data_IF_992229892917
#
_entry.id   IF_992229892917
#
_cell.length_a   1.000
_cell.length_b   1.000
_cell.length_c   1.000
_cell.angle_alpha   90.00
_cell.angle_beta   90.00
_cell.angle_gamma   90.00
#
_symmetry.space_group_name_H-M   'P 1'
#
loop_
_entity.id
_entity.type
_entity.pdbx_description
1 polymer ?
#
# COMPACT_ATOMS: atom_id res chain seq x y z
N UNK A 1 53.42 -41.00 0.74
CA UNK A 1 51.89 -40.23 2.01
C UNK A 1 50.55 -39.59 1.30
N UNK A 2 49.89 -40.25 1.33
CA UNK A 2 48.43 -40.05 0.21
C UNK A 2 47.58 -38.46 1.71
N UNK A 3 47.80 -37.42 0.86
CA UNK A 3 46.86 -36.46 1.56
C UNK A 3 45.29 -36.82 1.88
N UNK A 4 44.84 -36.68 2.52
CA UNK A 4 43.20 -37.28 2.54
C UNK A 4 42.17 -35.72 2.88
N UNK A 5 41.67 -35.62 2.20
CA UNK A 5 40.65 -34.20 2.02
C UNK A 5 40.02 -34.55 3.52
N UNK A 6 39.89 -33.20 4.46
CA UNK A 6 39.27 -33.18 5.77
C UNK A 6 38.07 -33.14 4.90
N UNK A 7 37.06 -33.57 5.19
CA UNK A 7 35.38 -34.02 5.21
C UNK A 7 34.73 -32.76 6.20
N UNK A 8 34.36 -31.35 5.76
CA UNK A 8 34.20 -30.27 6.79
C UNK A 8 32.65 -30.59 7.01
N UNK A 9 31.52 -31.26 7.86
CA UNK A 9 30.42 -31.19 8.40
C UNK A 9 29.50 -30.34 8.04
N UNK A 10 28.72 -30.67 7.17
CA UNK A 10 28.14 -29.32 6.58
C UNK A 10 26.52 -29.15 7.67
N UNK A 11 26.47 -30.24 8.45
CA UNK A 11 25.35 -30.07 9.09
C UNK A 11 25.78 -29.43 10.78
N UNK A 12 26.94 -28.64 10.49
CA UNK A 12 27.35 -27.87 11.87
C UNK A 12 26.85 -26.49 11.18
N UNK A 13 27.05 -25.94 10.25
CA UNK A 13 26.33 -24.31 9.88
C UNK A 13 25.35 -24.10 9.64
N UNK A 14 23.98 -25.13 9.72
CA UNK A 14 22.84 -24.90 9.80
C UNK A 14 22.24 -24.78 11.00
N UNK A 15 22.73 -24.98 12.12
CA UNK A 15 22.49 -24.85 13.46
C UNK A 15 22.67 -23.24 14.32
N UNK A 16 23.65 -22.80 13.81
CA UNK A 16 23.87 -21.37 13.79
C UNK A 16 23.04 -20.34 13.98
N UNK A 17 21.51 -20.33 13.07
CA UNK A 17 21.06 -19.56 11.98
C UNK A 17 19.47 -19.53 12.71
N UNK A 18 19.12 -20.60 13.56
CA UNK A 18 18.01 -21.22 14.57
C UNK A 18 18.14 -20.68 16.09
N UNK A 19 18.03 -19.54 16.35
CA UNK A 19 18.36 -19.41 17.71
C UNK A 19 17.41 -17.71 17.74
N UNK A 20 16.13 -17.95 18.58
CA UNK A 20 14.91 -17.26 18.54
C UNK A 20 13.94 -16.99 17.48
N UNK A 21 13.43 -17.89 17.60
CA UNK A 21 11.80 -18.22 17.21
C UNK A 21 11.06 -17.51 18.19
N UNK A 22 10.76 -16.34 17.79
CA UNK A 22 9.89 -15.20 18.93
C UNK A 22 8.45 -16.36 19.39
N UNK A 23 8.32 -15.83 20.28
CA UNK A 23 7.02 -17.32 21.16
C UNK A 23 5.85 -16.36 19.59
N UNK A 24 4.87 -17.46 19.30
CA UNK A 24 3.95 -16.65 18.00
C UNK A 24 2.72 -16.49 18.90
N UNK A 25 2.83 -16.81 20.53
CA UNK A 25 1.56 -16.17 20.56
C UNK A 25 1.60 -15.07 21.34
N UNK A 26 2.74 -14.36 20.99
CA UNK A 26 3.07 -12.54 21.76
C UNK A 26 2.51 -12.07 20.18
N UNK A 27 1.42 -11.71 20.22
CA UNK A 27 1.32 -10.15 19.28
C UNK A 27 1.48 -9.02 19.38
N UNK A 28 2.57 -8.80 18.54
CA UNK A 28 3.44 -7.82 18.40
C UNK A 28 2.69 -6.51 18.19
N UNK A 29 2.59 -5.65 18.91
CA UNK A 29 2.04 -4.08 18.79
C UNK A 29 2.61 -3.13 18.07
N UNK A 30 2.71 -2.76 16.74
CA UNK A 30 3.43 -1.10 16.38
C UNK A 30 2.66 -0.04 16.90
N UNK A 31 3.65 1.11 17.40
CA UNK A 31 3.08 2.09 17.46
C UNK A 31 3.10 2.62 15.93
N UNK A 32 1.39 3.30 16.10
CA UNK A 32 1.22 3.41 14.32
C UNK A 32 0.60 4.88 14.60
N UNK A 33 1.38 6.07 13.81
CA UNK A 33 1.21 7.36 13.43
C UNK A 33 0.37 7.68 12.17
N UNK A 34 -0.55 8.54 12.19
CA UNK A 34 -0.97 8.74 11.03
C UNK A 34 -1.23 10.17 10.51
N UNK A 35 -1.00 10.20 9.20
CA UNK A 35 -0.72 11.67 8.43
C UNK A 35 -1.98 11.97 7.78
N UNK A 36 -2.86 12.61 7.95
CA UNK A 36 -4.03 13.21 6.74
C UNK A 36 -3.36 14.36 5.93
N UNK A 37 -3.82 13.73 4.61
CA UNK A 37 -3.68 14.72 3.37
C UNK A 37 -4.89 14.84 3.28
N UNK A 38 -5.89 16.02 3.44
CA UNK A 38 -6.98 16.81 3.12
C UNK A 38 -7.54 17.06 1.64
N UNK A 39 -6.32 17.38 0.86
CA UNK A 39 -6.50 17.48 -0.99
C UNK A 39 -6.68 15.99 -1.64
N UNK A 40 -6.42 14.87 -1.10
CA UNK A 40 -6.70 13.62 -1.64
C UNK A 40 -8.14 13.24 -0.39
N UNK A 41 -7.91 13.41 0.74
CA UNK A 41 -8.04 12.66 1.79
C UNK A 41 -7.90 11.08 2.31
N UNK A 42 -6.60 10.88 2.02
CA UNK A 42 -5.23 10.45 2.07
C UNK A 42 -5.07 10.18 3.66
N UNK A 43 -4.81 8.68 4.33
CA UNK A 43 -3.80 8.52 5.63
C UNK A 43 -2.69 7.60 5.15
N UNK A 44 -1.66 8.46 5.21
CA UNK A 44 -0.67 7.80 5.12
C UNK A 44 0.27 7.43 6.98
N UNK A 45 0.61 6.58 6.72
CA UNK A 45 1.21 5.98 7.74
C UNK A 45 2.82 5.67 8.35
N UNK A 46 3.13 6.46 9.55
CA UNK A 46 4.20 5.56 10.31
C UNK A 46 4.28 4.58 11.37
N UNK A 47 4.96 3.49 10.76
CA UNK A 47 4.64 2.02 11.70
C UNK A 47 6.25 2.04 12.86
N UNK A 48 5.92 2.49 13.63
CA UNK A 48 7.28 1.97 14.48
C UNK A 48 7.25 0.49 15.12
N UNK A 49 8.48 -0.09 15.30
CA UNK A 49 8.66 -0.96 16.43
C UNK A 49 9.05 -0.56 17.45
N UNK A 50 8.54 -0.66 18.71
CA UNK A 50 8.87 -0.25 20.22
C UNK A 50 9.72 -0.55 20.74
N UNK A 51 10.55 -1.74 20.15
CA UNK A 51 11.23 -2.70 20.57
C UNK A 51 13.00 -2.38 20.53
N UNK A 52 13.02 -1.50 19.05
CA UNK A 52 13.94 -1.00 18.28
C UNK A 52 13.58 0.20 17.63
N UNK A 53 15.16 1.19 16.90
CA UNK A 53 14.82 2.49 16.30
C UNK A 53 13.53 2.04 14.68
N UNK A 54 13.54 0.36 14.20
CA UNK A 54 13.29 0.39 12.81
C UNK A 54 11.63 1.48 13.24
N UNK A 55 11.30 1.50 11.66
CA UNK A 55 10.31 1.99 11.40
C UNK A 55 9.80 1.96 10.12
N UNK A 56 8.62 1.83 9.24
CA UNK A 56 8.00 1.78 7.83
C UNK A 56 7.16 2.64 7.71
N UNK A 57 7.22 3.35 6.38
CA UNK A 57 6.22 4.78 5.73
C UNK A 57 5.37 3.64 5.05
N UNK A 58 3.78 3.88 5.32
CA UNK A 58 2.72 3.22 4.25
C UNK A 58 2.17 4.54 3.76
N UNK A 59 2.10 4.52 2.81
CA UNK A 59 1.31 5.21 1.15
C UNK A 59 1.49 6.82 1.14
N UNK A 60 2.81 7.05 1.32
CA UNK A 60 3.06 8.61 1.43
C UNK A 60 2.86 9.46 0.25
N UNK A 61 2.09 10.65 0.74
CA UNK A 61 1.49 11.61 -0.63
C UNK A 61 2.32 12.46 -1.08
N UNK A 62 2.41 12.31 -2.26
CA UNK A 62 3.40 14.08 -2.84
C UNK A 62 2.14 14.85 -3.12
N UNK A 63 2.37 16.09 -2.71
CA UNK A 63 1.08 16.96 -3.35
C UNK A 63 1.06 17.55 -4.69
N UNK A 64 0.34 17.70 -5.54
CA UNK A 64 0.38 18.04 -6.60
C UNK A 64 -0.86 19.55 -6.80
N UNK A 65 -0.26 20.64 -7.26
CA UNK A 65 -1.09 21.49 -7.72
C UNK A 65 -1.14 21.59 -9.09
N UNK A 66 -2.30 20.71 -9.45
CA UNK A 66 -2.97 20.08 -10.55
C UNK A 66 -3.04 21.22 -12.02
N UNK A 67 -3.43 22.71 -11.70
CA UNK A 67 -3.63 23.80 -12.40
C UNK A 67 -2.07 24.37 -12.79
N UNK A 68 -1.50 24.31 -11.67
CA UNK A 68 0.03 24.80 -12.39
C UNK A 68 1.15 23.88 -12.41
N UNK A 69 0.61 22.57 -12.31
CA UNK A 69 1.53 21.47 -12.89
C UNK A 69 3.13 21.70 -11.68
N UNK A 70 2.75 21.83 -10.81
CA UNK A 70 3.50 22.16 -9.52
C UNK A 70 3.46 21.25 -8.19
N UNK A 71 4.63 20.43 -7.81
CA UNK A 71 5.06 19.67 -7.25
C UNK A 71 5.41 20.26 -5.61
N UNK A 72 5.19 19.42 -4.34
CA UNK A 72 5.39 19.61 -3.49
C UNK A 72 5.23 18.78 -2.36
N UNK A 73 5.67 18.61 -1.06
CA UNK A 73 6.34 17.54 -0.07
C UNK A 73 5.87 17.87 1.02
N UNK A 74 4.77 18.74 1.46
CA UNK A 74 4.49 19.43 2.61
C UNK A 74 4.34 18.04 3.47
N UNK A 75 3.39 17.34 3.23
CA UNK A 75 2.56 15.91 3.82
C UNK A 75 3.87 15.03 4.12
N UNK A 76 4.69 14.65 3.19
CA UNK A 76 6.15 13.99 3.55
C UNK A 76 7.56 14.61 4.30
N UNK A 77 7.15 15.69 4.05
CA UNK A 77 7.95 16.73 4.77
C UNK A 77 7.94 16.32 6.82
N UNK A 78 6.33 16.45 7.23
CA UNK A 78 5.86 16.30 8.47
C UNK A 78 6.32 14.58 8.91
N UNK A 79 6.20 13.78 7.78
CA UNK A 79 6.62 12.25 7.81
C UNK A 79 8.26 12.09 8.40
N UNK A 80 9.04 12.83 7.41
CA UNK A 80 10.44 12.99 7.21
C UNK A 80 10.67 13.58 8.87
N UNK A 81 10.20 14.72 9.14
CA UNK A 81 10.00 15.22 10.62
C UNK A 81 9.78 14.80 11.58
N UNK A 82 8.84 13.67 11.81
CA UNK A 82 8.37 12.58 12.87
C UNK A 82 9.47 11.34 13.05
N UNK A 83 10.14 10.97 11.70
CA UNK A 83 11.04 10.04 11.85
C UNK A 83 12.22 10.29 12.32
N UNK A 84 12.48 11.58 12.09
CA UNK A 84 13.81 12.58 12.30
C UNK A 84 13.71 12.66 13.88
N UNK A 85 12.63 12.99 14.36
CA UNK A 85 12.55 13.56 15.84
C UNK A 85 12.13 12.82 16.79
N UNK A 86 12.35 11.72 16.53
CA UNK A 86 11.69 10.11 17.26
C UNK A 86 13.04 9.25 16.90
N UNK A 87 13.87 9.64 16.17
CA UNK A 87 15.41 9.08 15.60
C UNK A 87 15.10 7.72 15.29
N UNK A 88 14.28 7.69 14.58
CA UNK A 88 13.87 6.19 13.94
C UNK A 88 14.71 5.84 12.63
N UNK A 89 15.08 4.68 12.27
CA UNK A 89 15.66 4.66 11.22
C UNK A 89 14.43 3.59 10.15
N UNK A 90 14.38 4.42 8.85
CA UNK A 90 13.33 4.27 8.23
C UNK A 90 14.00 2.73 7.22
N UNK A 91 13.34 1.36 7.77
CA UNK A 91 13.81 0.21 6.81
C UNK A 91 12.48 0.26 5.65
N UNK A 92 11.66 0.37 5.34
CA UNK A 92 10.66 0.25 4.26
C UNK A 92 9.74 1.51 3.91
N UNK A 93 9.67 1.56 2.92
CA UNK A 93 7.93 2.47 2.38
C UNK A 93 7.45 1.65 1.38
N UNK A 94 6.38 1.25 1.92
CA UNK A 94 5.25 0.40 1.57
C UNK A 94 4.09 1.36 1.15
N UNK A 95 4.34 0.74 -0.75
CA UNK A 95 2.45 0.85 -1.40
C UNK A 95 1.50 -0.13 -1.27
N UNK A 96 0.63 0.35 -0.67
CA UNK A 96 -0.63 -0.59 -0.57
C UNK A 96 -0.94 -1.20 -2.37
N UNK A 97 -1.01 -0.22 -3.04
CA UNK A 97 -1.43 -0.18 -4.37
C UNK A 97 -0.80 0.80 -5.62
N UNK A 98 -1.05 1.04 -6.64
CA UNK A 98 -0.95 1.56 -7.41
C UNK A 98 -2.37 3.04 -7.43
N UNK A 99 -2.06 3.96 -6.28
CA UNK A 99 -3.10 4.81 -6.34
C UNK A 99 -3.49 5.72 -7.33
N UNK A 100 -4.61 6.09 -7.21
CA UNK A 100 -4.95 6.54 -8.94
C UNK A 100 -5.55 7.92 -8.04
N UNK A 101 -5.47 8.89 -7.14
CA UNK A 101 -6.47 9.70 -6.28
C UNK A 101 -5.36 10.53 -5.98
N UNK A 102 -3.69 10.14 -6.03
CA UNK A 102 -2.51 11.14 -5.24
C UNK A 102 -1.43 10.43 -5.89
N UNK A 103 -0.75 11.53 -5.88
CA UNK A 103 0.76 11.06 -6.01
C UNK A 103 1.76 10.53 -5.03
N UNK A 104 2.32 8.91 -5.42
CA UNK A 104 3.77 8.80 -4.10
C UNK A 104 5.24 9.42 -3.75
N UNK A 105 4.93 10.22 -2.58
CA UNK A 105 6.55 10.84 -2.37
C UNK A 105 7.51 9.90 -1.82
N UNK A 106 7.21 8.41 -2.17
CA UNK A 106 7.96 7.47 -2.00
C UNK A 106 9.85 7.57 -2.28
N UNK A 107 10.00 7.71 -3.43
CA UNK A 107 10.97 8.55 -3.64
C UNK A 107 11.59 9.37 -2.91
N UNK A 108 11.12 10.59 -2.23
CA UNK A 108 11.48 11.75 -1.70
C UNK A 108 11.61 11.02 -0.57
N UNK A 109 11.14 10.53 0.14
CA UNK A 109 11.38 10.04 1.84
C UNK A 109 12.75 9.07 1.15
N UNK A 110 12.93 8.15 0.80
CA UNK A 110 13.71 7.16 0.50
C UNK A 110 15.35 8.21 0.00
N UNK A 111 15.05 9.34 -0.97
CA UNK A 111 16.02 10.13 -1.12
C UNK A 111 16.60 10.72 0.09
N UNK A 112 15.69 11.26 1.03
CA UNK A 112 15.73 12.15 2.65
C UNK A 112 16.20 10.90 3.83
N UNK A 113 15.90 10.00 3.51
CA UNK A 113 15.94 9.21 5.28
C UNK A 113 16.46 7.01 4.76
N UNK A 114 16.79 7.13 3.29
CA UNK A 114 16.88 5.58 3.32
C UNK A 114 15.96 4.58 3.01
N UNK A 115 15.72 3.77 3.17
CA UNK A 115 14.51 2.63 2.92
C UNK A 115 14.50 1.87 1.82
N UNK A 116 13.58 1.14 1.68
CA UNK A 116 13.15 0.21 0.37
C UNK A 116 12.03 0.83 -0.17
N UNK A 117 11.71 1.00 -0.90
CA UNK A 117 10.10 0.84 -1.55
C UNK A 117 10.23 -0.60 -2.18
N UNK A 118 8.84 -0.62 -1.84
CA UNK A 118 7.85 -2.15 -2.08
C UNK A 118 6.29 -2.02 -2.52
N UNK A 119 5.99 -2.67 -3.22
CA UNK A 119 4.57 -3.12 -3.50
C UNK A 119 4.16 -4.50 -4.04
N UNK A 120 3.22 -4.95 -4.24
CA UNK A 120 2.64 -5.80 -4.47
C UNK A 120 3.23 -6.25 -5.87
N UNK A 121 3.44 -7.84 -6.24
CA UNK A 121 4.04 -8.53 -7.18
C UNK A 121 3.25 -8.19 -8.35
N UNK A 122 2.28 -7.81 -8.70
CA UNK A 122 0.70 -7.52 -9.33
C UNK A 122 1.04 -6.26 -9.68
N UNK A 123 1.60 -5.45 -9.47
CA UNK A 123 2.20 -4.27 -10.06
C UNK A 123 2.56 -4.32 -11.45
N UNK A 124 2.83 -5.41 -11.83
CA UNK A 124 3.79 -5.89 -13.85
C UNK A 124 2.27 -5.83 -14.73
N UNK A 125 1.14 -6.02 -13.93
CA UNK A 125 -0.04 -6.29 -14.13
C UNK A 125 -0.52 -4.74 -14.75
N UNK A 126 -0.62 -3.88 -13.37
CA UNK A 126 -1.33 -2.36 -14.04
C UNK A 126 0.14 -1.77 -14.39
N UNK A 127 1.08 -2.58 -14.55
CA UNK A 127 1.79 -1.57 -15.68
C UNK A 127 1.66 -1.96 -17.14
N UNK A 128 1.10 -3.24 -16.99
CA UNK A 128 1.30 -3.44 -19.03
C UNK A 128 0.23 -2.90 -19.35
N UNK A 129 -1.26 -2.53 -18.73
CA UNK A 129 -2.93 -2.11 -18.84
C UNK A 129 -2.47 -0.69 -19.27
N UNK A 130 -1.90 0.27 -18.00
CA UNK A 130 -1.65 1.49 -17.91
C UNK A 130 -0.97 2.16 -18.81
N UNK A 131 0.44 1.15 -18.81
CA UNK A 131 1.62 1.60 -19.64
C UNK A 131 1.42 1.70 -21.57
N UNK A 132 0.64 0.86 -21.86
CA UNK A 132 -0.16 0.90 -23.22
C UNK A 132 -1.48 2.20 -23.45
N UNK A 133 -2.01 2.48 -22.14
CA UNK A 133 -3.53 3.67 -22.29
C UNK A 133 -2.36 5.01 -22.34
N UNK A 134 -0.89 4.93 -21.89
CA UNK A 134 -0.35 6.27 -21.63
C UNK A 134 1.01 5.98 -22.57
N UNK A 135 0.76 5.26 -23.85
CA UNK A 135 1.90 5.01 -25.05
C UNK A 135 3.29 5.01 -24.38
N UNK A 136 3.30 4.23 -23.15
CA UNK A 136 4.94 3.75 -23.19
C UNK A 136 5.59 3.05 -23.73
N UNK A 137 6.84 3.74 -24.03
CA UNK A 137 7.94 3.08 -24.97
C UNK A 137 8.66 2.15 -24.37
N UNK A 138 9.67 1.38 -25.15
CA UNK A 138 10.05 0.01 -25.00
C UNK A 138 10.77 0.40 -23.51
N UNK A 139 11.70 1.50 -23.52
CA UNK A 139 12.42 1.93 -22.20
C UNK A 139 11.22 1.83 -20.30
N UNK A 140 10.14 1.74 -20.95
CA UNK A 140 9.17 1.64 -19.39
C UNK A 140 8.96 0.20 -19.50
N UNK A 141 10.02 -0.67 -18.44
CA UNK A 141 9.91 -1.88 -17.62
C UNK A 141 8.41 -1.75 -17.20
N UNK A 142 8.28 -3.06 -17.89
CA UNK A 142 6.36 -3.28 -17.31
C UNK A 142 7.11 -4.55 -16.60
N UNK A 143 7.89 -4.93 -15.14
CA UNK A 143 8.11 -6.28 -14.70
C UNK A 143 8.54 -5.58 -13.07
N UNK A 144 7.58 -4.45 -12.66
CA UNK A 144 8.00 -4.15 -11.55
C UNK A 144 9.63 -3.17 -11.18
N UNK A 145 10.19 -3.69 -11.48
CA UNK A 145 12.03 -3.04 -11.28
C UNK A 145 11.89 -1.88 -10.89
N UNK A 146 11.34 -1.17 -10.59
CA UNK A 146 10.98 0.16 -10.83
C UNK A 146 11.28 0.43 -8.76
N UNK A 147 10.48 -0.46 -7.97
CA UNK A 147 10.48 -1.18 -6.87
C UNK A 147 11.70 -1.45 -6.22
N UNK A 148 12.17 -1.72 -5.33
CA UNK A 148 12.97 -2.39 -4.54
C UNK A 148 12.50 -3.66 -3.93
N UNK A 149 11.55 -3.95 -3.90
CA UNK A 149 10.95 -5.28 -3.10
C UNK A 149 9.43 -5.33 -4.25
N UNK A 150 9.14 -6.76 -4.74
CA UNK A 150 8.07 -6.92 -5.24
C UNK A 150 7.34 -8.07 -4.02
N UNK A 151 6.25 -7.75 -3.29
CA UNK A 151 5.67 -8.77 -2.26
C UNK A 151 4.64 -9.71 -2.99
N UNK A 152 4.78 -10.88 -2.50
CA UNK A 152 3.81 -12.14 -3.28
C UNK A 152 2.79 -12.58 -2.22
N UNK A 153 1.25 -13.14 -2.57
CA UNK A 153 0.75 -13.43 -1.39
C UNK A 153 1.20 -14.01 -0.34
N UNK A 154 1.69 -14.00 0.96
CA UNK A 154 2.01 -14.27 2.26
C UNK A 154 3.13 -14.15 2.61
N UNK A 155 3.70 -13.59 1.73
CA UNK A 155 5.45 -12.93 2.24
C UNK A 155 5.34 -12.03 3.26
N UNK A 156 6.78 -12.90 3.95
CA UNK A 156 6.80 -12.59 5.06
C UNK A 156 8.09 -11.79 5.15
N UNK A 157 8.08 -10.48 6.33
CA UNK A 157 9.24 -9.47 6.22
C UNK A 157 8.98 -8.75 7.36
N UNK A 158 10.12 -7.94 7.94
CA UNK A 158 10.51 -7.71 8.87
C UNK A 158 10.02 -6.05 8.66
N UNK A 159 10.16 -5.22 10.34
CA UNK A 159 9.97 -4.07 10.83
C UNK A 159 10.82 -4.25 12.41
N UNK A 160 12.43 -3.88 12.19
CA UNK A 160 12.96 -4.00 13.63
C UNK A 160 12.33 -5.72 14.28
N UNK A 161 11.99 -5.94 15.33
CA UNK A 161 11.50 -7.07 15.50
C UNK A 161 10.01 -7.49 15.43
N UNK A 162 9.25 -6.26 14.69
CA UNK A 162 7.80 -6.63 14.11
C UNK A 162 8.16 -7.44 12.74
N UNK A 163 6.96 -9.00 13.14
CA UNK A 163 6.44 -9.69 12.04
C UNK A 163 5.59 -8.76 11.12
N UNK A 164 6.04 -8.96 9.64
CA UNK A 164 4.83 -7.95 8.67
C UNK A 164 4.65 -9.69 8.03
N UNK A 165 3.19 -9.16 7.30
CA UNK A 165 2.98 -10.78 6.29
C UNK A 165 1.91 -9.70 5.34
N UNK A 166 2.25 -9.59 4.12
CA UNK A 166 1.86 -8.93 2.98
C UNK A 166 0.85 -10.20 2.38
N UNK A 167 -0.38 -9.43 2.27
CA UNK A 167 -1.25 -10.55 1.73
C UNK A 167 -2.28 -9.98 1.03
N UNK A 168 -2.13 -10.72 -0.31
CA UNK A 168 -2.88 -10.12 -1.66
C UNK A 168 -4.29 -9.73 -1.45
N UNK A 169 -4.91 -8.67 -1.45
CA UNK A 169 -6.57 -8.30 -1.24
C UNK A 169 -6.73 -7.53 -3.07
N UNK A 170 -6.89 -8.52 -4.18
CA UNK A 170 -7.29 -7.81 -5.15
C UNK A 170 -8.63 -7.40 -5.08
N UNK A 171 -9.71 -6.88 -6.39
CA UNK A 171 -10.37 -6.19 -6.26
C UNK A 171 -11.09 -4.80 -6.59
N UNK A 172 -10.16 -4.11 -5.77
CA UNK A 172 -9.93 -2.21 -6.40
C UNK A 172 -9.00 -2.13 -7.34
N UNK A 173 -7.88 -2.78 -7.52
CA UNK A 173 -6.77 -3.09 -8.52
C UNK A 173 -6.39 -4.66 -8.17
N UNK A 174 -6.02 -5.20 -9.12
CA UNK A 174 -5.50 -6.61 -9.71
C UNK A 174 -4.08 -6.75 -8.56
N UNK A 175 -3.19 -5.31 -7.97
CA UNK A 175 -2.54 -5.47 -7.07
C UNK A 175 -2.15 -4.75 -6.25
N UNK A 176 -3.81 -4.95 -5.40
CA UNK A 176 -3.77 -4.24 -3.91
C UNK A 176 -3.17 -5.59 -2.80
N UNK A 177 -2.79 -5.20 -1.66
CA UNK A 177 -2.02 -5.95 -0.85
C UNK A 177 -2.72 -5.26 0.35
N UNK A 178 -2.79 -5.96 1.54
CA UNK A 178 -2.76 -5.40 3.17
C UNK A 178 -1.47 -6.11 3.78
N UNK A 179 -1.52 -5.43 4.38
CA UNK A 179 0.00 -5.30 4.97
C UNK A 179 -0.29 -5.63 6.68
N UNK A 180 -0.12 -6.94 6.88
CA UNK A 180 -0.43 -7.22 8.67
C UNK A 180 1.09 -7.35 9.43
N UNK A 181 1.27 -6.11 10.68
CA UNK A 181 1.96 -5.89 10.83
C UNK A 181 1.78 -6.14 12.56
N UNK A 182 2.41 -7.28 12.66
CA UNK A 182 2.20 -7.34 14.18
C UNK A 182 0.41 -7.61 14.43
N UNK A 183 -0.21 -6.63 15.32
CA UNK A 183 -1.74 -6.79 15.30
C UNK A 183 -2.97 -5.10 14.59
N UNK A 184 -1.61 -5.04 13.70
CA UNK A 184 -2.49 -3.62 12.70
C UNK A 184 -2.58 -4.29 11.47
N UNK A 185 -3.30 -3.81 10.22
CA UNK A 185 -3.33 -4.32 9.04
C UNK A 185 -3.94 -2.86 8.39
N UNK A 186 -3.08 -2.48 7.72
CA UNK A 186 -2.76 -1.39 6.40
C UNK A 186 -3.53 -2.01 5.34
N UNK A 187 -4.89 -1.67 5.24
CA UNK A 187 -5.78 -2.51 3.91
C UNK A 187 -5.88 -1.93 2.86
N UNK A 188 -5.26 -0.86 2.53
CA UNK A 188 -5.07 0.24 1.34
C UNK A 188 -7.18 0.84 0.95
N UNK A 189 -7.14 0.26 -0.27
CA UNK A 189 -8.55 0.65 -0.79
C UNK A 189 -9.33 -0.43 -0.86
N UNK A 190 -8.98 -1.71 -0.33
CA UNK A 190 -9.58 -2.72 0.12
C UNK A 190 -11.31 -2.76 0.81
N UNK A 191 -10.94 -1.74 1.97
CA UNK A 191 -12.31 -1.79 2.94
C UNK A 191 -11.85 0.00 3.51
N UNK A 192 -13.16 0.53 3.86
CA UNK A 192 -12.90 1.81 4.57
C UNK A 192 -13.55 1.80 5.58
N UNK A 193 -13.72 3.10 6.39
CA UNK A 193 -14.36 3.13 7.82
C UNK A 193 -15.58 2.57 7.42
N UNK A 194 -16.31 1.89 8.74
CA UNK A 194 -17.91 1.39 8.79
C UNK A 194 -18.75 1.89 8.03
N UNK A 195 -18.78 3.32 8.20
CA UNK A 195 -19.82 4.45 7.69
C UNK A 195 -19.37 4.53 5.82
N UNK A 196 -18.44 4.38 6.00
CA UNK A 196 -18.02 4.44 4.41
C UNK A 196 -17.69 3.39 3.56
N UNK A 197 -17.65 1.81 3.86
CA UNK A 197 -18.14 0.73 3.48
C UNK A 197 -16.94 0.21 2.57
N UNK A 198 -16.27 0.49 1.59
CA UNK A 198 -15.66 -0.01 0.83
C UNK A 198 -15.35 1.08 -0.65
N UNK A 199 -14.09 0.60 -1.12
CA UNK A 199 -13.88 1.35 -2.56
C UNK A 199 -14.38 0.73 -3.80
N UNK A 200 -14.46 1.39 -4.67
CA UNK A 200 -14.69 1.15 -6.18
C UNK A 200 -14.43 -0.14 -6.41
N UNK A 201 -14.75 -0.88 -7.60
CA UNK A 201 -14.05 -1.71 -7.99
C UNK A 201 -14.25 -2.04 -9.88
N UNK A 202 -14.58 -0.53 -10.21
CA UNK A 202 -14.62 -0.45 -11.41
C UNK A 202 -13.27 -0.23 -12.56
N UNK A 203 -12.17 0.40 -12.04
CA UNK A 203 -10.63 0.63 -12.53
C UNK A 203 -10.67 -0.84 -13.35
N UNK A 204 -10.03 -0.40 -14.42
CA UNK A 204 -8.82 -1.39 -15.36
C UNK A 204 -8.68 -3.04 -14.68
N UNK A 205 -9.12 -3.59 -14.78
CA UNK A 205 -8.31 -4.97 -13.66
C UNK A 205 -9.32 -5.06 -12.36
N UNK A 206 -9.99 -4.25 -12.31
CA UNK A 206 -11.12 -4.55 -10.59
C UNK A 206 -12.10 -5.18 -11.14
N UNK A 207 -12.65 -5.68 -9.76
CA UNK A 207 -13.86 -6.57 -10.07
C UNK A 207 -14.32 -6.84 -8.53
N UNK A 208 -15.93 -6.41 -8.44
CA UNK A 208 -16.30 -6.33 -7.37
C UNK A 208 -16.63 -7.66 -6.45
N UNK A 209 -17.07 -8.53 -7.00
CA UNK A 209 -16.43 -10.00 -6.60
C UNK A 209 -15.18 -10.68 -5.84
N UNK A 210 -14.43 -9.74 -6.56
CA UNK A 210 -12.54 -10.58 -5.94
C UNK A 210 -12.72 -9.48 -4.71
N UNK A 211 -13.36 -8.18 -4.82
CA UNK A 211 -13.22 -7.22 -3.75
C UNK A 211 -13.83 -7.34 -2.21
N UNK A 212 -14.91 -8.31 -2.89
CA UNK A 212 -16.27 -9.01 -1.49
C UNK A 212 -15.27 -10.05 -0.81
N UNK A 213 -14.72 -11.15 -1.56
CA UNK A 213 -13.67 -12.31 -1.34
C UNK A 213 -12.41 -11.41 -0.63
N UNK A 214 -11.98 -10.63 -1.30
CA UNK A 214 -10.60 -9.75 -0.27
C UNK A 214 -11.17 -9.43 0.59
N UNK A 215 -12.20 -8.66 0.68
CA UNK A 215 -13.13 -8.09 2.62
C UNK A 215 -12.93 -9.10 3.78
N UNK A 216 -13.68 -10.23 2.73
CA UNK A 216 -13.92 -11.42 3.83
C UNK A 216 -12.46 -11.91 4.74
N UNK A 217 -11.61 -11.89 3.60
CA UNK A 217 -10.37 -12.50 3.79
C UNK A 217 -9.66 -11.38 5.10
N UNK A 218 -9.76 -10.38 4.91
CA UNK A 218 -9.15 -9.38 6.08
C UNK A 218 -10.36 -9.66 7.38
N UNK A 219 -11.55 -9.96 7.65
CA UNK A 219 -12.65 -9.99 8.36
C UNK A 219 -12.28 -11.61 8.70
N UNK A 220 -12.02 -12.23 8.26
CA UNK A 220 -11.37 -13.39 9.00
C UNK A 220 -10.20 -13.67 9.93
N UNK A 221 -9.24 -12.34 9.96
CA UNK A 221 -8.34 -11.99 10.77
C UNK A 221 -8.86 -12.29 12.05
N UNK A 222 -8.03 -12.18 13.22
CA UNK A 222 -8.76 -12.38 14.91
C UNK A 222 -9.42 -10.70 14.94
N UNK A 223 -10.82 -11.32 15.83
CA UNK A 223 -11.83 -9.89 15.71
C UNK A 223 -11.17 -8.46 16.49
N UNK A 224 -10.11 -8.77 17.47
CA UNK A 224 -9.29 -7.42 17.49
C UNK A 224 -7.83 -6.82 16.83
N UNK A 225 -8.18 -7.60 15.73
CA UNK A 225 -6.93 -6.89 14.62
C UNK A 225 -7.09 -4.80 14.21
N UNK A 226 -6.28 -4.54 14.55
CA UNK A 226 -6.82 -3.10 14.62
C UNK A 226 -6.46 -2.94 12.51
N UNK A 227 -7.55 -2.22 11.87
CA UNK A 227 -7.26 -2.09 10.69
C UNK A 227 -7.14 -0.51 10.40
N UNK A 228 -5.96 0.10 9.65
CA UNK A 228 -5.91 1.34 9.41
C UNK A 228 -6.19 1.48 8.01
N UNK A 229 -7.03 2.31 7.80
CA UNK A 229 -7.85 3.04 6.28
C UNK A 229 -7.00 4.07 5.69
N UNK A 230 -6.86 3.83 4.20
CA UNK A 230 -5.75 4.44 3.13
C UNK A 230 -6.87 5.46 3.43
N UNK A 231 -8.19 5.86 3.49
CA UNK A 231 -9.16 7.36 3.07
C UNK A 231 -9.98 7.07 4.01
N UNK A 232 -10.28 8.28 4.76
CA UNK A 232 -11.70 9.01 4.93
C UNK A 232 -12.24 10.28 4.35
N UNK A 233 -13.43 9.94 4.38
CA UNK A 233 -14.40 11.02 3.38
C UNK A 233 -15.14 11.91 4.54
N UNK A 234 -14.88 11.41 5.92
CA UNK A 234 -16.23 11.73 6.72
C UNK A 234 -17.46 12.16 6.27
N UNK A 235 -18.41 10.89 6.26
CA UNK A 235 -19.67 11.15 6.01
C UNK A 235 -19.89 11.46 6.82
N UNK A 236 -21.57 12.37 6.79
CA UNK A 236 -22.34 12.94 7.21
C UNK A 236 -21.31 14.32 8.04
N UNK A 237 -20.37 14.61 7.68
CA UNK A 237 -19.34 15.81 8.39
C UNK A 237 -18.78 15.32 9.46
N UNK A 238 -18.89 14.41 10.07
CA UNK A 238 -17.54 13.60 10.88
C UNK A 238 -16.58 14.12 11.14
N UNK A 239 -15.56 13.61 12.28
CA UNK A 239 -14.29 14.05 11.98
C UNK A 239 -13.89 12.89 11.34
N UNK A 240 -12.68 12.78 10.66
CA UNK A 240 -11.85 12.06 10.14
C UNK A 240 -11.14 10.94 10.75
N UNK A 241 -11.38 9.76 10.46
CA UNK A 241 -11.23 8.53 11.37
C UNK A 241 -10.01 7.45 10.39
N UNK A 242 -9.55 6.76 10.57
CA UNK A 242 -8.52 6.08 10.06
C UNK A 242 -8.06 4.76 10.57
N UNK A 243 -8.95 4.40 12.06
CA UNK A 243 -8.49 3.30 12.83
C UNK A 243 -9.73 2.30 12.87
N UNK A 244 -10.39 1.28 12.77
CA UNK A 244 -11.09 0.38 13.22
C UNK A 244 -10.65 -0.94 13.71
N UNK A 245 -11.46 -2.21 14.08
CA UNK A 245 -11.16 -3.28 14.18
C UNK A 245 -12.16 -4.16 13.32
N UNK A 246 -11.04 -5.80 13.30
CA UNK A 246 -12.37 -6.65 12.30
C UNK A 246 -13.65 -6.78 13.30
N UNK A 247 -13.38 -6.62 14.36
CA UNK A 247 -15.02 -6.80 15.18
C UNK A 247 -15.80 -5.83 14.74
N UNK A 248 -15.59 -4.54 14.65
CA UNK A 248 -16.59 -3.21 14.49
C UNK A 248 -16.83 -3.00 12.76
N UNK A 249 -15.97 -3.47 11.78
CA UNK A 249 -15.97 -3.94 10.49
C UNK A 249 -16.88 -4.71 10.45
N UNK A 250 -16.94 -6.02 11.13
CA UNK A 250 -18.26 -7.22 10.68
C UNK A 250 -19.32 -6.55 11.14
N UNK A 251 -19.46 -6.23 12.66
CA UNK A 251 -20.72 -5.28 13.07
C UNK A 251 -21.21 -4.39 12.26
N UNK A 252 -20.66 -3.25 11.96
CA UNK A 252 -20.83 -2.48 11.20
C UNK A 252 -21.16 -1.55 10.03
N UNK A 253 -20.05 -2.56 9.36
CA UNK A 253 -19.68 -1.92 7.90
C UNK A 253 -20.68 -2.07 6.89
N UNK A 254 -21.04 -1.08 6.55
CA UNK A 254 -22.25 -0.69 5.78
C UNK A 254 -22.84 -1.77 3.82
N UNK A 255 -21.13 -2.16 4.14
CA UNK A 255 -21.47 -2.94 2.43
C UNK A 255 -21.20 -4.44 2.86
N UNK A 256 -20.01 -4.80 3.80
CA UNK A 256 -19.62 -6.13 3.96
C UNK A 256 -19.67 -6.76 5.47
N UNK A 257 -20.71 -5.53 5.94
CA UNK A 257 -20.59 -6.58 7.96
C UNK A 257 -21.39 -8.02 7.93
N UNK A 258 -21.35 -8.76 9.02
CA UNK A 258 -21.95 -9.90 8.77
C UNK A 258 -23.34 -10.27 8.45
N UNK A 259 -23.90 -11.43 7.49
CA UNK A 259 -24.87 -10.99 6.75
C UNK A 259 -25.16 -10.81 5.63
N UNK A 260 -24.09 -9.93 4.84
CA UNK A 260 -24.02 -9.73 3.73
C UNK A 260 -23.68 -10.46 2.63
N UNK A 261 -24.69 -10.84 1.94
CA UNK A 261 -23.93 -11.94 0.60
C UNK A 261 -22.98 -11.68 -0.38
N UNK A 262 -22.45 -12.36 -0.82
CA UNK A 262 -22.05 -11.53 -2.15
C UNK A 262 -22.23 -11.03 -3.73
N UNK A 263 -23.38 -11.63 -3.96
CA UNK A 263 -24.03 -11.24 -4.81
C UNK A 263 -25.13 -9.86 -4.56
N UNK A 264 -25.33 -9.99 -3.45
CA UNK A 264 -25.98 -8.14 -2.98
C UNK A 264 -24.70 -7.28 -3.09
N UNK A 265 -23.44 -7.70 -2.14
CA UNK A 265 -22.20 -6.74 -2.35
C UNK A 265 -22.01 -6.08 -3.62
N UNK A 266 -22.07 -7.01 -3.98
CA UNK A 266 -21.67 -7.12 -6.07
C UNK A 266 -22.21 -6.18 -6.77
N UNK A 267 -24.21 -6.74 -6.65
CA UNK A 267 -25.07 -5.69 -7.25
C UNK A 267 -24.99 -4.08 -7.01
N UNK A 268 -24.60 -4.07 -5.63
CA UNK A 268 -24.66 -2.60 -5.29
C UNK A 268 -23.32 -1.86 -5.33
N UNK A 269 -22.24 -2.58 -5.40
CA UNK A 269 -21.11 -1.56 -5.74
C UNK A 269 -20.92 -1.72 -7.23
N UNK A 270 -21.40 -2.51 -8.46
CA UNK A 270 -22.00 -2.77 -9.40
C UNK A 270 -22.65 -0.92 -9.86
N UNK A 271 -23.94 -0.98 -8.91
CA UNK A 271 -24.78 -0.10 -9.61
C UNK A 271 -24.37 1.24 -8.65
N UNK A 272 -22.98 1.40 -7.87
CA UNK A 272 -22.60 2.39 -7.35
C UNK A 272 -21.44 3.20 -7.93
N UNK A 273 -20.57 2.32 -8.86
CA UNK A 273 -19.44 2.65 -9.36
C UNK A 273 -20.32 3.15 -10.54
N UNK A 274 -21.34 2.69 -11.30
CA UNK A 274 -21.94 3.42 -12.60
C UNK A 274 -22.23 5.25 -12.61
N UNK A 275 -21.85 5.42 -11.04
CA UNK A 275 -22.73 7.06 -10.60
C UNK A 275 -21.08 7.70 -9.95
N UNK A 276 -20.08 7.01 -10.05
CA UNK A 276 -18.61 7.63 -9.39
C UNK A 276 -17.69 8.57 -11.03
N UNK A 277 -17.34 9.86 -10.83
CA UNK A 277 -16.23 10.37 -11.25
C UNK A 277 -15.31 9.62 -11.54
N UNK A 278 -14.06 10.00 -12.34
CA UNK A 278 -12.95 9.06 -12.18
C UNK A 278 -12.37 10.50 -10.99
N UNK A 279 -11.07 9.85 -10.32
CA UNK A 279 -10.65 10.34 -9.22
C UNK A 279 -9.54 11.78 -9.83
N UNK A 280 -9.92 12.88 -9.41
CA UNK A 280 -8.90 14.06 -10.44
C UNK A 280 -8.14 14.15 -10.25
N UNK A 281 -7.16 13.30 -10.07
CA UNK A 281 -5.69 12.64 -10.03
C UNK A 281 -5.03 11.90 -10.66
N UNK A 282 -6.30 10.86 -11.30
CA UNK A 282 -6.06 9.78 -11.80
C UNK A 282 -5.14 9.50 -13.19
N UNK A 283 -5.00 10.36 -13.97
CA UNK A 283 -4.01 10.53 -15.11
C UNK A 283 -2.45 10.67 -14.41
N UNK A 284 -2.17 12.16 -13.59
CA UNK A 284 -0.66 12.09 -13.18
C UNK A 284 -0.49 11.03 -11.98
N UNK A 285 -1.22 10.43 -11.09
CA UNK A 285 -1.01 9.64 -10.30
C UNK A 285 -0.33 8.54 -10.56
N UNK A 286 -1.23 7.97 -11.75
CA UNK A 286 -1.02 6.44 -12.21
C UNK A 286 0.30 6.41 -13.16
N UNK A 287 0.80 7.66 -13.93
CA UNK A 287 1.91 7.67 -14.41
C UNK A 287 3.42 7.93 -13.46
N UNK A 288 2.79 8.35 -12.31
CA UNK A 288 3.94 8.65 -11.48
C UNK A 288 3.72 7.10 -10.66
N UNK A 289 3.00 6.75 -10.15
CA UNK A 289 2.58 5.74 -8.97
C UNK A 289 3.06 3.92 -9.82
N UNK A 290 2.53 4.18 -11.10
CA UNK A 290 3.59 3.03 -12.03
C UNK A 290 5.62 2.62 -11.89
N UNK A 291 5.90 4.02 -11.57
CA UNK A 291 6.97 4.18 -12.03
C UNK A 291 7.77 4.51 -10.06
N UNK A 292 6.99 3.57 -9.04
CA UNK A 292 7.32 3.93 -7.85
C UNK A 292 7.23 5.44 -7.02
N UNK A 293 6.45 6.37 -7.62
CA UNK A 293 6.60 7.65 -7.45
C UNK A 293 7.69 8.26 -8.22
N UNK A 294 8.37 8.38 -9.19
CA UNK A 294 9.34 8.49 -9.83
C UNK A 294 8.41 9.03 -11.01
N UNK A 295 8.77 10.56 -11.77
CA UNK A 295 8.53 11.37 -12.82
C UNK A 295 8.73 10.84 -13.81
N UNK A 296 7.77 10.81 -14.72
CA UNK A 296 8.22 10.36 -16.12
C UNK A 296 9.55 10.71 -16.38
N UNK A 297 10.70 9.98 -17.25
CA UNK A 297 11.81 10.66 -17.93
C UNK A 297 11.63 12.34 -18.30
N UNK A 298 12.78 13.16 -18.34
CA UNK A 298 12.73 14.62 -19.24
C UNK A 298 12.75 13.99 -20.53
N UNK A 299 12.23 15.15 -21.45
CA UNK A 299 12.56 15.20 -22.67
C UNK A 299 14.07 15.94 -23.42
N UNK A 300 14.35 16.19 -24.38
CA UNK A 300 15.42 16.34 -24.71
C UNK A 300 15.81 18.14 -23.87
N UNK A 301 15.04 18.75 -23.72
CA UNK A 301 14.98 19.48 -22.89
C UNK A 301 15.32 19.90 -21.23
N UNK A 302 15.29 18.90 -21.57
CA UNK A 302 15.43 18.58 -19.77
C UNK A 302 14.26 18.74 -18.92
N UNK A 303 12.30 19.16 -19.70
CA UNK A 303 11.51 19.13 -18.73
C UNK A 303 10.89 18.05 -18.57
N UNK A 304 9.72 17.77 -17.76
CA UNK A 304 8.89 16.65 -17.45
C UNK A 304 7.52 16.67 -17.88
N UNK A 305 7.13 15.80 -18.52
CA UNK A 305 5.66 15.86 -18.92
C UNK A 305 4.56 14.81 -18.39
N UNK A 306 3.65 15.17 -17.98
CA UNK A 306 2.11 14.02 -17.89
C UNK A 306 1.86 13.96 -19.14
N UNK A 307 1.54 12.96 -19.93
CA UNK A 307 0.15 12.71 -20.55
C UNK A 307 -0.88 12.59 -20.45
N UNK A 308 -2.10 13.43 -21.56
CA UNK A 308 -3.09 13.37 -21.28
C UNK A 308 -3.77 12.38 -22.40
N UNK A 309 -4.35 10.91 -21.83
CA UNK A 309 -4.71 10.40 -22.91
C UNK A 309 -5.77 10.78 -23.28
N UNK A 310 -6.65 10.92 -24.60
CA UNK A 310 -7.92 11.46 -24.90
C UNK A 310 -8.97 10.07 -25.35
N UNK A 311 -9.96 10.18 -24.54
CA UNK A 311 -11.16 9.11 -24.88
C UNK A 311 -10.38 7.59 -24.36
N UNK A 312 -9.54 7.52 -23.09
CA UNK A 312 -8.73 6.32 -23.24
C UNK A 312 -9.18 5.66 -21.97
N UNK A 313 -9.81 6.34 -20.90
CA UNK A 313 -9.79 6.26 -19.71
C UNK A 313 -11.23 5.93 -19.59
#
# INVERSE_FOLDING_TARGET
LRDRPVLIDAAAIEERHMSAAADPSVTQRPDVFAFFDAATNTISYVVEDPGSDACAVIDPVMDLDYAAGRISFAGADAIVAHVRGRRRTLQWIVETHVHADHLSAAPYIKATLGGRIAIGDRIAVVQEVFGRIFAEGPSFRRDGSQFDRLFADGDIYAIGGLRAVALHTPGHTPACMTHLIGDAAFVGDTLFMPDGGSARADFPGGDARTLFRSMRRILDLPPSTRLFMCHDYGPGGRPIRWESSVAEERRDNIHVRDGVAENDFVTMREARDRTLGMPRLILPSLQVNMRAGELPPPDADGRRFLKLPIDAL
#
